data_IF_870849562092
#
_entry.id   IF_870849562092
#
_cell.length_a   1.000
_cell.length_b   1.000
_cell.length_c   1.000
_cell.angle_alpha   90.00
_cell.angle_beta   90.00
_cell.angle_gamma   90.00
#
_symmetry.space_group_name_H-M   'P 1'
#
loop_
_entity.id
_entity.type
_entity.pdbx_description
1 polymer ?
#
# COMPACT_ATOMS: atom_id res chain seq x y z
N UNK A 1 -7.45 12.22 25.67
CA UNK A 1 -8.61 11.23 25.57
C UNK A 1 -9.22 11.54 24.37
N UNK A 2 -9.34 10.86 23.26
CA UNK A 2 -9.93 10.82 21.93
C UNK A 2 -11.08 9.95 21.94
N UNK A 3 -12.22 10.02 21.74
CA UNK A 3 -13.26 9.48 21.76
C UNK A 3 -13.42 8.85 20.24
N UNK A 4 -13.10 7.57 20.05
CA UNK A 4 -12.74 6.67 19.13
C UNK A 4 -14.46 6.13 18.77
N UNK A 5 -15.20 6.85 18.31
CA UNK A 5 -16.96 6.00 18.13
C UNK A 5 -17.04 4.85 17.38
N UNK A 6 -18.25 4.48 17.82
CA UNK A 6 -18.33 2.95 18.00
C UNK A 6 -18.79 2.40 16.36
N UNK A 7 -18.54 2.91 15.62
CA UNK A 7 -18.64 2.47 14.07
C UNK A 7 -17.87 2.21 13.45
N UNK A 8 -16.54 1.20 13.99
CA UNK A 8 -15.63 0.47 12.99
C UNK A 8 -16.56 -0.78 12.55
N UNK A 9 -16.73 -0.29 11.67
CA UNK A 9 -17.19 -1.46 10.07
C UNK A 9 -16.13 -1.70 9.30
N UNK A 10 -15.88 -3.11 9.41
CA UNK A 10 -14.57 -3.81 8.18
C UNK A 10 -14.88 -3.23 6.96
N UNK A 11 -13.79 -2.33 6.78
CA UNK A 11 -14.08 -1.49 5.40
C UNK A 11 -14.60 -2.37 4.03
N UNK A 12 -15.09 -2.27 3.44
CA UNK A 12 -15.58 -3.16 2.34
C UNK A 12 -14.48 -3.38 0.88
N UNK A 13 -14.57 -4.74 0.84
CA UNK A 13 -13.32 -5.02 -0.03
C UNK A 13 -12.63 -4.31 -1.59
N UNK A 14 -14.13 -3.50 -1.75
CA UNK A 14 -13.73 -2.62 -2.92
C UNK A 14 -13.33 -1.24 -2.75
N UNK A 15 -13.29 -0.78 -1.34
CA UNK A 15 -12.79 0.73 -0.79
C UNK A 15 -11.15 0.23 -0.83
N UNK A 16 -10.70 -0.73 -0.39
CA UNK A 16 -9.35 -1.18 -0.19
C UNK A 16 -8.79 -1.40 -1.50
N UNK A 17 -9.50 -1.93 -2.42
CA UNK A 17 -8.96 -2.02 -3.95
C UNK A 17 -8.08 -0.36 -4.60
N UNK A 18 -9.29 0.07 -4.47
CA UNK A 18 -9.87 1.66 -4.50
C UNK A 18 -8.58 2.30 -4.29
N UNK A 19 -8.34 2.29 -3.14
CA UNK A 19 -7.21 2.98 -2.17
C UNK A 19 -5.96 2.27 -2.77
N UNK A 20 -5.78 0.84 -2.57
CA UNK A 20 -4.03 0.69 -4.03
C UNK A 20 -4.52 1.36 -5.03
N UNK A 21 -5.21 1.53 -5.85
CA UNK A 21 -5.21 2.24 -6.87
C UNK A 21 -4.83 3.69 -6.75
N UNK A 22 -5.03 4.40 -6.17
CA UNK A 22 -5.01 5.60 -5.75
C UNK A 22 -3.32 5.32 -5.13
N UNK A 23 -2.96 4.83 -4.26
CA UNK A 23 -1.98 4.97 -3.62
C UNK A 23 -0.82 4.71 -4.50
N UNK A 24 -1.27 3.61 -5.69
CA UNK A 24 -0.08 3.59 -7.20
C UNK A 24 0.31 4.55 -7.44
N UNK A 25 -1.45 4.96 -8.32
CA UNK A 25 -0.95 6.00 -9.28
C UNK A 25 -0.21 7.80 -8.28
N UNK A 26 -0.17 7.70 -7.18
CA UNK A 26 0.33 8.73 -6.37
C UNK A 26 1.79 8.64 -5.98
N UNK A 27 2.24 7.44 -5.67
CA UNK A 27 3.48 6.84 -5.14
C UNK A 27 4.26 6.75 -6.79
N UNK A 28 3.32 6.50 -7.84
CA UNK A 28 4.40 6.36 -9.08
C UNK A 28 4.80 7.56 -9.70
N UNK A 29 3.50 8.60 -9.30
CA UNK A 29 3.99 10.08 -9.95
C UNK A 29 5.22 10.32 -9.29
N UNK A 30 4.83 10.32 -7.65
CA UNK A 30 6.06 10.76 -6.66
C UNK A 30 7.15 10.67 -7.49
N UNK A 31 7.48 8.80 -7.46
CA UNK A 31 8.64 8.15 -7.78
C UNK A 31 9.04 8.87 -8.84
N UNK A 32 8.57 8.81 -10.31
CA UNK A 32 8.74 9.53 -11.15
C UNK A 32 9.78 11.02 -11.15
N UNK A 33 9.04 11.80 -10.71
CA UNK A 33 8.86 13.21 -10.20
C UNK A 33 10.56 13.28 -9.57
N UNK A 34 11.04 12.60 -8.65
CA UNK A 34 12.08 12.39 -7.89
C UNK A 34 13.06 11.65 -9.00
N UNK A 35 12.64 10.47 -9.41
CA UNK A 35 13.93 10.37 -10.31
C UNK A 35 14.33 11.10 -11.68
N UNK A 36 13.48 11.95 -12.61
CA UNK A 36 14.05 12.90 -13.16
C UNK A 36 14.27 14.40 -12.54
N UNK A 37 14.30 14.27 -11.63
CA UNK A 37 14.87 15.24 -10.66
C UNK A 37 16.38 14.91 -10.37
N UNK A 38 16.74 14.06 -9.56
CA UNK A 38 17.90 13.12 -9.10
C UNK A 38 18.68 12.44 -10.03
N UNK A 39 17.84 11.97 -10.78
CA UNK A 39 18.92 10.85 -11.96
C UNK A 39 18.38 11.11 -12.83
N UNK A 40 17.69 11.87 -13.50
CA UNK A 40 17.64 11.95 -15.20
C UNK A 40 17.51 11.56 -16.08
N UNK A 41 17.05 10.05 -15.50
CA UNK A 41 16.85 8.93 -16.42
C UNK A 41 16.15 8.15 -15.82
N UNK A 42 14.82 7.77 -16.51
CA UNK A 42 13.25 6.75 -15.85
C UNK A 42 14.10 5.27 -16.13
N UNK A 43 14.56 4.49 -15.23
CA UNK A 43 14.80 2.79 -14.90
C UNK A 43 13.86 2.49 -14.18
N UNK A 44 13.11 1.20 -15.14
CA UNK A 44 11.67 0.54 -14.50
C UNK A 44 11.83 0.12 -12.97
N UNK A 45 13.63 -0.63 -12.95
CA UNK A 45 13.89 -1.43 -11.66
C UNK A 45 13.69 -0.25 -10.64
N UNK A 46 14.38 0.97 -10.86
CA UNK A 46 14.11 2.15 -9.93
C UNK A 46 13.05 2.77 -9.57
N UNK A 47 12.50 2.93 -10.63
CA UNK A 47 10.70 3.04 -9.63
C UNK A 47 10.10 1.88 -9.49
N UNK A 48 10.21 1.03 -9.03
CA UNK A 48 9.86 -0.32 -8.44
C UNK A 48 10.35 -0.10 -7.15
N UNK A 49 11.54 -0.22 -6.95
CA UNK A 49 12.02 0.11 -5.90
C UNK A 49 11.94 1.55 -4.99
N UNK A 50 11.65 2.09 -5.67
CA UNK A 50 11.78 3.36 -4.88
C UNK A 50 9.71 3.78 -4.00
N UNK A 51 9.03 2.97 -5.31
CA UNK A 51 7.89 2.45 -5.06
C UNK A 51 7.33 1.05 -3.41
N UNK A 52 8.43 0.29 -3.39
CA UNK A 52 8.46 -0.67 -2.43
C UNK A 52 9.13 0.13 -1.29
N UNK A 53 9.41 0.98 -1.22
CA UNK A 53 10.11 1.62 0.03
C UNK A 53 9.34 2.97 0.88
N UNK A 54 8.50 3.73 -0.85
CA UNK A 54 7.76 4.33 -0.20
C UNK A 54 6.74 4.07 0.19
N UNK A 55 6.37 2.91 0.16
CA UNK A 55 4.90 2.42 1.14
C UNK A 55 5.20 2.61 2.39
N UNK A 56 5.73 1.32 2.75
CA UNK A 56 6.25 0.93 4.42
C UNK A 56 6.66 2.19 5.07
N UNK A 57 7.50 3.16 4.51
CA UNK A 57 7.92 4.67 5.02
C UNK A 57 6.65 5.64 5.18
N UNK A 58 5.31 5.58 4.32
CA UNK A 58 4.52 6.13 4.88
C UNK A 58 3.55 5.66 5.71
N UNK A 59 3.26 4.13 5.66
CA UNK A 59 2.20 3.68 6.70
C UNK A 59 2.85 3.68 7.91
N UNK A 60 4.56 3.66 8.11
CA UNK A 60 5.23 3.71 9.79
C UNK A 60 4.82 5.20 9.93
N UNK A 61 5.44 6.31 9.10
CA UNK A 61 5.17 7.58 10.21
C UNK A 61 4.03 7.91 9.98
N UNK A 62 3.11 7.75 9.65
CA UNK A 62 1.61 8.37 9.15
C UNK A 62 0.33 7.39 9.64
N UNK A 63 0.73 6.25 10.05
CA UNK A 63 -0.10 5.12 9.87
C UNK A 63 -1.29 4.82 9.43
N UNK A 64 -1.00 5.41 7.80
CA UNK A 64 -1.92 5.07 6.87
C UNK A 64 -1.12 5.53 5.65
N UNK A 65 -1.67 4.94 4.37
CA UNK A 65 -1.11 5.65 2.85
C UNK A 65 -1.75 7.01 2.82
N UNK A 66 -1.43 7.47 1.40
CA UNK A 66 -1.91 8.73 1.52
C UNK A 66 -3.36 8.01 0.41
N UNK A 67 -3.05 6.98 -0.42
CA UNK A 67 -4.24 7.08 -0.70
C UNK A 67 -5.65 6.38 0.26
N UNK A 68 -5.31 5.76 0.87
CA UNK A 68 -5.96 5.53 2.25
C UNK A 68 -6.52 6.59 3.14
N UNK A 69 -6.04 8.11 3.45
CA UNK A 69 -6.21 9.14 3.78
C UNK A 69 -7.31 9.72 2.78
N UNK A 70 -6.93 9.69 1.77
CA UNK A 70 -7.87 10.21 0.69
C UNK A 70 -9.94 9.59 1.08
N UNK A 71 -9.32 8.16 0.83
CA UNK A 71 -10.75 7.74 1.35
C UNK A 71 -11.16 7.04 2.85
N UNK A 72 -10.62 7.87 3.80
CA UNK A 72 -10.72 7.95 4.88
C UNK A 72 -10.68 6.71 5.84
N UNK A 73 -9.52 5.52 4.73
CA UNK A 73 -9.69 4.72 5.80
C UNK A 73 -8.10 4.37 6.43
N UNK A 74 -8.70 4.17 8.03
CA UNK A 74 -7.43 4.42 8.85
C UNK A 74 -7.19 2.85 8.78
N UNK A 75 -5.68 2.32 9.00
CA UNK A 75 -5.35 1.12 9.41
C UNK A 75 -5.25 1.31 11.14
N UNK A 76 -5.52 0.46 11.40
CA UNK A 76 -5.74 0.22 13.31
C UNK A 76 -5.26 -1.08 13.48
N UNK A 77 -4.45 -1.43 14.67
CA UNK A 77 -4.11 -2.98 15.22
C UNK A 77 -5.48 -3.47 15.67
N UNK A 78 -6.19 -4.44 16.37
CA UNK A 78 -6.99 -5.16 16.83
C UNK A 78 -7.79 -3.92 18.32
N UNK A 79 -6.73 -3.92 18.71
CA UNK A 79 -7.20 -2.76 20.00
C UNK A 79 -7.62 -1.54 19.16
N UNK A 80 -7.58 -0.87 17.89
CA UNK A 80 -7.73 0.36 17.57
C UNK A 80 -6.80 1.28 17.84
N UNK A 81 -5.86 1.00 17.66
CA UNK A 81 -4.70 1.78 17.69
C UNK A 81 -4.11 1.84 16.93
N UNK A 82 -3.34 3.22 16.30
CA UNK A 82 -2.53 3.72 15.14
C UNK A 82 -1.15 1.84 15.11
N UNK A 83 -1.08 1.88 14.06
CA UNK A 83 0.10 1.28 13.87
C UNK A 83 1.57 1.57 13.89
N UNK A 84 2.06 0.73 14.58
CA UNK A 84 3.52 1.33 15.25
C UNK A 84 4.55 0.70 13.49
N UNK A 85 5.56 1.33 13.83
CA UNK A 85 6.56 0.99 12.37
C UNK A 85 6.71 -0.29 12.08
N UNK A 86 7.46 -1.04 13.21
CA UNK A 86 7.55 -2.27 13.32
C UNK A 86 6.03 -3.37 12.82
N UNK A 87 4.88 -2.78 12.68
CA UNK A 87 3.33 -3.63 12.10
C UNK A 87 3.85 -3.39 10.85
N UNK A 88 3.49 -1.54 10.60
CA UNK A 88 4.03 -1.47 8.89
C UNK A 88 5.03 -2.80 8.23
N UNK A 89 6.20 -2.29 8.78
CA UNK A 89 7.40 -3.33 8.23
C UNK A 89 6.74 -5.14 8.08
N UNK A 90 5.99 -5.30 8.76
CA UNK A 90 6.10 -6.40 9.07
C UNK A 90 4.55 -6.85 7.51
N UNK A 91 3.93 -6.03 8.36
CA UNK A 91 2.57 -6.31 7.25
C UNK A 91 3.23 -5.74 5.60
N UNK A 92 4.21 -5.01 5.59
CA UNK A 92 4.75 -4.89 4.45
C UNK A 92 5.63 -6.48 3.54
N UNK A 93 5.92 -6.93 4.69
CA UNK A 93 7.14 -8.36 4.30
C UNK A 93 6.10 -9.35 3.61
N UNK A 94 4.45 -9.31 5.00
CA UNK A 94 3.57 -10.30 3.95
C UNK A 94 2.77 -9.56 2.81
N UNK A 95 3.02 -8.65 2.16
CA UNK A 95 2.52 -7.81 1.23
C UNK A 95 3.38 -8.48 0.05
N UNK A 96 4.46 -8.07 0.20
CA UNK A 96 5.11 -9.25 -1.27
C UNK A 96 5.50 -10.54 -1.28
N UNK A 97 4.97 -11.61 -0.04
CA UNK A 97 4.65 -12.98 -0.21
C UNK A 97 3.19 -12.50 -0.83
N UNK A 98 2.36 -11.99 -0.50
CA UNK A 98 0.84 -11.47 -0.92
C UNK A 98 0.85 -11.60 -2.92
N UNK A 99 1.83 -10.39 -3.03
CA UNK A 99 1.75 -10.33 -4.32
C UNK A 99 2.05 -11.32 -5.52
N UNK A 100 2.67 -12.09 -4.91
CA UNK A 100 3.90 -13.14 -5.63
C UNK A 100 2.28 -14.18 -5.76
N UNK A 101 1.73 -14.53 -4.42
CA UNK A 101 1.05 -15.70 -4.62
C UNK A 101 -0.65 -15.29 -5.26
N UNK A 102 -0.64 -13.48 -5.42
CA UNK A 102 -2.16 -13.03 -6.27
C UNK A 102 -1.73 -12.99 -8.04
N UNK A 103 0.05 -13.18 -8.43
CA UNK A 103 0.14 -12.97 -9.54
C UNK A 103 0.09 -15.11 -10.17
N UNK A 104 1.05 -15.40 -9.23
CA UNK A 104 0.67 -17.33 -9.19
C UNK A 104 -0.80 -17.41 -9.31
N UNK A 105 -1.92 -16.89 -8.81
CA UNK A 105 -3.36 -17.64 -8.93
C UNK A 105 -4.13 -16.41 -10.08
N UNK A 106 -3.62 -15.19 -10.88
CA UNK A 106 -3.54 -14.70 -12.16
C UNK A 106 -3.25 -15.37 -12.88
N UNK A 107 -2.09 -16.28 -13.55
CA UNK A 107 -1.62 -17.10 -14.12
C UNK A 107 -2.11 -18.42 -13.73
N UNK A 108 -2.48 -19.08 -13.10
CA UNK A 108 -3.14 -20.37 -12.96
C UNK A 108 -5.04 -20.07 -13.65
N UNK A 109 -5.15 -18.87 -13.31
CA UNK A 109 -6.46 -18.55 -13.85
C UNK A 109 -6.26 -17.93 -15.17
N UNK A 110 -5.28 -17.56 -15.65
CA UNK A 110 -5.31 -17.20 -17.04
C UNK A 110 -4.51 -18.66 -17.90
N UNK A 111 -4.14 -19.24 -17.61
CA UNK A 111 -4.17 -21.22 -18.72
C UNK A 111 -5.24 -21.61 -18.48
N UNK A 112 -5.59 -20.97 -19.96
CA UNK A 112 -6.77 -22.18 -20.28
C UNK A 112 -6.78 -23.50 -20.47
N UNK A 113 -5.67 -23.85 -20.25
CA UNK A 113 -5.42 -25.27 -20.42
C UNK A 113 -6.17 -25.83 -18.61
N UNK A 114 -6.22 -25.67 -17.82
CA UNK A 114 -7.32 -25.63 -16.64
C UNK A 114 -9.00 -25.37 -16.79
#
# INVERSE_FOLDING_TARGET
MYSIDSTTEVAQKRLRIIAFFIDYFIFTMLALILIVSFVGHVSIPIIFLLFLFLWPISEGLFGQTIGKRILSLKVVNNDLNKITMTQAIVRFIFAIIDLQMCLGILVALSDKNN
#
